data_IF_100663812365
#
_entry.id   IF_100663812365
#
_cell.length_a   1.000
_cell.length_b   1.000
_cell.length_c   1.000
_cell.angle_alpha   90.00
_cell.angle_beta   90.00
_cell.angle_gamma   90.00
#
_symmetry.space_group_name_H-M   'P 1'
#
loop_
_entity.id
_entity.type
_entity.pdbx_description
1 polymer ?
#
# COMPACT_ATOMS: atom_id res chain seq x y z
N UNK A 1 15.59 -17.26 7.64
CA UNK A 1 14.68 -16.41 6.19
C UNK A 1 13.19 -16.57 6.52
N UNK A 2 12.82 -15.59 6.33
CA UNK A 2 11.04 -15.15 5.75
C UNK A 2 10.94 -16.67 4.59
N UNK A 3 9.92 -17.30 4.70
CA UNK A 3 9.32 -18.00 3.79
C UNK A 3 8.28 -17.58 3.01
N UNK A 4 7.35 -16.88 3.86
CA UNK A 4 6.58 -15.83 3.05
C UNK A 4 6.20 -14.67 3.82
N UNK A 5 5.45 -13.41 2.53
CA UNK A 5 5.02 -12.20 3.25
C UNK A 5 3.60 -12.79 4.34
N UNK A 6 3.11 -13.74 3.37
CA UNK A 6 1.65 -14.21 4.53
C UNK A 6 1.83 -14.51 6.12
N UNK A 7 1.21 -13.75 6.95
CA UNK A 7 1.19 -13.73 8.64
C UNK A 7 2.66 -13.00 9.21
N UNK A 8 3.46 -12.43 7.86
CA UNK A 8 4.21 -11.68 8.68
C UNK A 8 4.19 -10.42 9.15
N UNK A 9 4.83 -9.80 10.05
CA UNK A 9 4.96 -8.49 10.44
C UNK A 9 6.00 -8.00 9.94
N UNK A 10 6.14 -6.58 9.59
CA UNK A 10 6.97 -5.88 8.81
C UNK A 10 7.34 -4.65 9.20
N UNK A 11 8.34 -3.71 9.08
CA UNK A 11 8.42 -2.56 8.80
C UNK A 11 9.03 -2.55 6.82
N UNK A 12 8.39 -1.87 6.14
CA UNK A 12 8.48 -2.00 5.00
C UNK A 12 8.36 0.03 4.27
N UNK A 13 10.25 0.14 4.12
CA UNK A 13 10.68 1.19 3.60
C UNK A 13 10.51 1.17 1.90
N UNK A 14 9.92 3.08 1.69
CA UNK A 14 10.34 2.78 0.03
C UNK A 14 11.37 4.07 0.27
N UNK A 15 11.93 4.14 -1.07
CA UNK A 15 12.94 4.85 -1.29
C UNK A 15 12.39 5.76 -1.98
N UNK A 16 11.46 6.57 -1.39
CA UNK A 16 10.99 8.00 -1.51
C UNK A 16 10.74 8.70 -0.09
N UNK A 17 11.18 7.37 0.80
CA UNK A 17 11.20 8.01 2.40
C UNK A 17 10.10 7.35 3.37
N UNK A 18 9.19 6.76 2.41
CA UNK A 18 7.50 6.33 2.78
C UNK A 18 8.10 4.86 4.15
N UNK A 19 7.13 4.96 4.76
CA UNK A 19 7.63 3.91 5.95
C UNK A 19 6.23 3.82 6.52
N UNK A 20 6.32 2.45 6.28
CA UNK A 20 5.07 1.26 6.66
C UNK A 20 5.19 0.09 7.59
N UNK A 21 4.24 -0.26 8.45
CA UNK A 21 4.33 -1.15 9.33
C UNK A 21 3.53 -2.14 8.82
N UNK A 22 3.53 -3.13 7.62
CA UNK A 22 2.25 -3.90 7.58
C UNK A 22 1.98 -5.25 8.82
N UNK A 23 1.24 -5.72 8.46
CA UNK A 23 0.67 -6.91 9.01
C UNK A 23 -0.31 -7.63 7.59
N UNK A 24 0.14 -9.20 7.42
CA UNK A 24 -0.73 -9.95 6.71
C UNK A 24 -1.10 -10.53 7.70
N UNK A 25 -3.02 -10.77 7.53
CA UNK A 25 -3.94 -11.40 8.24
C UNK A 25 -4.56 -12.41 7.55
N UNK A 26 -4.46 -13.66 7.69
CA UNK A 26 -4.95 -14.53 6.46
C UNK A 26 -4.39 -14.88 5.29
N UNK A 27 -4.99 -15.14 4.79
CA UNK A 27 -4.25 -15.68 2.95
C UNK A 27 -4.49 -14.03 2.02
N UNK A 28 -5.34 -13.19 2.55
CA UNK A 28 -5.42 -12.32 1.67
C UNK A 28 -5.97 -10.87 2.37
N UNK A 29 -5.77 -10.21 3.61
CA UNK A 29 -5.29 -9.09 3.92
C UNK A 29 -4.31 -8.81 4.64
N UNK A 30 -4.29 -7.40 4.48
CA UNK A 30 -2.81 -6.47 4.70
C UNK A 30 -3.86 -4.96 5.73
N UNK A 31 -3.32 -5.20 7.14
CA UNK A 31 -3.51 -4.14 7.59
C UNK A 31 -1.87 -3.13 8.10
N UNK A 32 -1.98 -1.87 7.88
CA UNK A 32 -1.13 -0.89 7.94
C UNK A 32 -1.31 0.28 8.35
N UNK A 33 -0.65 0.95 8.59
CA UNK A 33 -0.42 2.27 9.15
C UNK A 33 1.05 2.96 8.21
N UNK A 34 0.60 4.20 7.93
CA UNK A 34 1.91 4.78 7.59
C UNK A 34 2.58 5.82 8.73
N UNK A 35 3.52 5.29 8.87
CA UNK A 35 4.55 6.14 9.78
C UNK A 35 5.12 7.26 9.33
N UNK A 36 5.70 7.06 8.20
CA UNK A 36 6.29 8.30 7.71
C UNK A 36 5.88 8.66 5.63
N UNK A 37 4.99 9.37 5.83
CA UNK A 37 4.67 10.03 4.29
C UNK A 37 3.63 11.20 4.39
N UNK A 38 3.68 11.54 3.36
CA UNK A 38 2.96 13.05 3.58
C UNK A 38 1.46 12.83 4.35
N UNK A 39 0.46 11.57 4.17
CA UNK A 39 -0.04 11.28 4.73
C UNK A 39 0.29 10.32 6.43
N UNK A 40 1.33 10.23 6.64
CA UNK A 40 1.92 9.64 7.92
C UNK A 40 0.07 9.55 9.12
N UNK A 41 0.03 8.56 9.67
CA UNK A 41 -1.32 8.53 10.44
C UNK A 41 -2.58 7.76 9.90
N UNK A 42 -2.40 7.61 8.36
CA UNK A 42 -2.92 6.81 8.01
C UNK A 42 -3.27 5.54 8.27
N UNK A 43 -4.37 4.59 8.77
CA UNK A 43 -4.75 3.41 8.46
C UNK A 43 -5.33 2.62 7.58
N UNK A 44 -5.26 1.59 7.35
CA UNK A 44 -6.39 0.50 6.22
C UNK A 44 -5.92 -0.61 6.31
N UNK A 45 -6.49 -1.41 6.05
CA UNK A 45 -7.30 -2.76 5.76
C UNK A 45 -7.24 -2.87 4.46
N UNK A 46 -6.75 -3.50 3.85
CA UNK A 46 -6.66 -3.95 2.32
C UNK A 46 -6.84 -5.47 2.23
N UNK A 47 -7.74 -5.95 1.07
CA UNK A 47 -7.95 -7.07 0.61
C UNK A 47 -7.40 -6.86 -0.76
N UNK A 48 -6.01 -8.08 -0.64
CA UNK A 48 -5.06 -8.24 -1.56
C UNK A 48 -5.02 -9.34 -2.51
N UNK A 49 -4.40 -9.38 -3.79
CA UNK A 49 -4.14 -10.69 -4.69
C UNK A 49 -2.91 -11.06 -4.11
N UNK A 50 -2.46 -12.37 -4.27
CA UNK A 50 -1.65 -13.05 -3.76
C UNK A 50 -0.93 -13.84 -4.78
N UNK A 51 0.39 -13.84 -5.24
CA UNK A 51 0.69 -14.89 -6.40
C UNK A 51 2.23 -14.99 -5.64
N UNK A 52 2.30 -16.54 -5.59
CA UNK A 52 4.01 -16.60 -5.61
C UNK A 52 4.38 -16.66 -6.69
N UNK A 53 5.59 -15.88 -7.61
CA UNK A 53 5.36 -15.71 -9.14
C UNK A 53 6.42 -16.46 -9.46
N UNK A 54 7.63 -17.19 -8.24
CA UNK A 54 9.01 -17.39 -8.27
C UNK A 54 9.66 -17.96 -6.55
N UNK A 55 10.22 -19.09 -6.60
CA UNK A 55 10.46 -19.25 -5.43
C UNK A 55 11.32 -17.71 -4.52
N UNK A 56 10.97 -17.59 -3.78
CA UNK A 56 11.05 -16.30 -2.95
C UNK A 56 11.00 -15.02 -3.19
N UNK A 57 9.84 -15.26 -4.71
CA UNK A 57 9.68 -14.06 -4.74
C UNK A 57 7.74 -14.34 -4.81
N UNK A 58 7.05 -12.91 -4.02
CA UNK A 58 5.47 -12.82 -3.81
C UNK A 58 5.26 -11.35 -4.29
N UNK A 59 4.35 -11.63 -5.06
CA UNK A 59 3.20 -10.23 -5.34
C UNK A 59 2.08 -10.45 -4.25
N UNK A 60 1.91 -9.15 -4.23
CA UNK A 60 0.12 -8.29 -3.33
C UNK A 60 0.17 -7.50 -4.42
N UNK A 61 -1.59 -7.80 -4.34
CA UNK A 61 -2.26 -6.58 -5.70
C UNK A 61 -3.20 -6.13 -5.02
N UNK A 62 -3.51 -5.07 -4.56
CA UNK A 62 -4.95 -4.23 -4.18
C UNK A 62 -5.32 -3.53 -4.59
N UNK A 63 -6.42 -2.80 -5.22
CA UNK A 63 -7.47 -1.60 -5.34
C UNK A 63 -7.42 -0.93 -3.96
N UNK A 64 -7.56 0.69 -3.75
CA UNK A 64 -7.44 1.11 -2.31
C UNK A 64 -8.35 1.60 -2.71
N UNK A 65 -9.24 2.76 -1.80
CA UNK A 65 -10.75 2.92 -1.26
C UNK A 65 -10.74 4.19 -2.50
N UNK A 66 -9.53 4.74 -2.65
CA UNK A 66 -9.30 6.20 -3.25
C UNK A 66 -9.64 5.26 -5.30
N UNK A 67 -9.30 4.46 -5.18
CA UNK A 67 -9.39 3.49 -6.62
C UNK A 67 -7.41 3.23 -7.01
N UNK A 68 -6.71 3.70 -6.34
CA UNK A 68 -5.32 3.56 -6.51
C UNK A 68 -5.23 2.33 -6.46
N UNK A 69 -4.49 2.00 -7.60
CA UNK A 69 -3.74 0.30 -7.84
C UNK A 69 -2.41 0.41 -6.95
N UNK A 70 -2.42 -0.29 -6.35
CA UNK A 70 -0.86 -0.96 -5.74
C UNK A 70 -0.60 -2.58 -5.83
N UNK A 71 0.76 -2.48 -6.54
CA UNK A 71 1.48 -4.12 -6.84
C UNK A 71 2.61 -3.95 -5.81
N UNK A 72 2.89 -4.93 -5.03
CA UNK A 72 3.91 -4.79 -4.36
C UNK A 72 4.93 -6.34 -4.86
N UNK A 73 5.90 -6.42 -5.33
CA UNK A 73 7.11 -7.43 -5.52
C UNK A 73 7.78 -7.77 -4.07
N UNK A 74 8.14 -8.65 -3.86
CA UNK A 74 8.37 -9.10 -2.41
C UNK A 74 9.62 -10.20 -2.62
N UNK A 75 10.64 -9.67 -2.17
CA UNK A 75 11.77 -10.30 -2.68
C UNK A 75 12.37 -11.12 -0.93
N UNK A 76 11.88 -12.44 -0.99
CA UNK A 76 12.36 -12.63 1.00
C UNK A 76 13.76 -12.88 0.97
N UNK A 77 14.59 -13.35 -0.48
CA UNK A 77 15.87 -13.89 -0.10
C UNK A 77 16.54 -12.14 0.66
N UNK A 78 16.62 -11.46 -0.44
CA UNK A 78 17.11 -9.85 -0.05
C UNK A 78 16.94 -9.19 0.46
N UNK A 79 15.03 -9.09 0.76
CA UNK A 79 14.21 -8.98 1.97
C UNK A 79 14.02 -7.37 1.32
N UNK A 80 13.72 -7.32 0.02
CA UNK A 80 13.70 -5.77 -0.98
C UNK A 80 12.74 -5.97 -1.61
N UNK A 81 11.87 -4.53 -2.40
CA UNK A 81 10.55 -4.74 -2.90
C UNK A 81 10.79 -4.02 -3.78
N UNK A 82 9.68 -4.06 -4.89
CA UNK A 82 9.10 -3.23 -6.10
C UNK A 82 8.44 -3.07 -5.74
N UNK A 83 7.34 -1.56 -5.98
CA UNK A 83 6.42 -1.07 -5.90
C UNK A 83 5.94 -0.46 -7.07
N UNK A 84 4.90 -1.11 -7.55
CA UNK A 84 4.16 0.07 -8.94
C UNK A 84 2.93 0.43 -8.01
N UNK A 85 2.48 1.75 -8.40
CA UNK A 85 1.10 1.99 -7.85
C UNK A 85 1.00 3.42 -8.99
N UNK A 86 -0.38 3.24 -9.09
CA UNK A 86 -0.88 4.24 -10.20
C UNK A 86 -2.29 4.50 -9.04
N UNK A 87 -1.95 6.09 -8.87
CA UNK A 87 -2.83 7.12 -7.92
C UNK A 87 -3.75 7.95 -8.53
N UNK A 88 -5.17 8.52 -8.26
CA UNK A 88 -5.95 9.18 -8.89
C UNK A 88 -5.48 10.42 -9.37
N UNK A 89 -5.17 11.22 -10.18
CA UNK A 89 -4.54 12.84 -9.79
C UNK A 89 -5.10 13.21 -8.67
N UNK A 90 -5.79 13.51 -8.53
CA UNK A 90 -6.26 14.30 -7.59
C UNK A 90 -5.64 14.09 -5.90
N UNK A 91 -5.38 12.68 -5.92
CA UNK A 91 -4.93 11.98 -4.54
C UNK A 91 -3.55 12.66 -4.42
N UNK A 92 -2.65 12.21 -5.74
CA UNK A 92 -1.67 12.66 -6.33
C UNK A 92 -0.93 14.09 -5.97
N UNK A 93 -2.04 15.07 -5.95
CA UNK A 93 -1.62 16.39 -5.81
C UNK A 93 -2.09 17.18 -4.17
N UNK A 94 -2.93 16.47 -3.41
CA UNK A 94 -2.64 16.34 -1.97
C UNK A 94 -3.14 15.22 -1.50
N UNK A 95 -1.85 14.46 -0.91
CA UNK A 95 -1.99 13.08 -0.03
C UNK A 95 -2.33 12.95 1.18
N UNK A 96 -2.51 14.68 1.71
CA UNK A 96 -3.05 14.78 3.19
C UNK A 96 -4.01 14.34 3.10
N UNK A 97 -5.56 14.72 2.28
CA UNK A 97 -6.75 14.08 2.31
C UNK A 97 -6.96 12.61 2.38
N UNK A 98 -5.72 11.76 2.62
CA UNK A 98 -6.17 10.75 2.73
C UNK A 98 -5.18 9.69 4.30
N UNK A 99 -5.19 11.04 5.01
CA UNK A 99 -5.40 10.50 6.50
C UNK A 99 -6.57 10.16 6.99
N UNK A 100 -6.52 9.37 7.54
CA UNK A 100 -7.39 8.46 8.63
C UNK A 100 -7.70 6.84 8.14
N UNK A 101 -8.57 6.68 8.66
CA UNK A 101 -8.77 5.09 8.59
C UNK A 101 -9.72 4.56 7.71
N UNK A 102 -9.67 4.01 6.66
CA UNK A 102 -10.64 3.59 5.63
C UNK A 102 -12.01 2.53 6.51
N UNK A 103 -11.57 1.90 7.76
CA UNK A 103 -12.64 1.19 8.48
C UNK A 103 -13.66 2.55 9.00
N UNK A 104 -13.70 3.82 8.72
CA UNK A 104 -14.30 5.09 9.28
C UNK A 104 -15.18 5.29 7.70
N UNK A 105 -16.61 5.14 8.69
CA UNK A 105 -17.66 5.32 7.14
C UNK A 105 -17.46 7.11 6.91
N UNK A 106 -17.23 8.04 7.76
CA UNK A 106 -17.06 8.99 7.83
C UNK A 106 -15.62 9.73 6.30
N UNK A 107 -14.67 8.69 6.36
CA UNK A 107 -13.61 9.03 5.22
C UNK A 107 -13.79 8.36 4.57
N UNK A 108 -14.56 7.05 4.04
CA UNK A 108 -15.20 6.62 2.93
C UNK A 108 -15.80 7.84 2.36
N UNK A 109 -16.69 8.11 2.79
CA UNK A 109 -18.17 8.91 2.25
C UNK A 109 -17.15 10.84 1.94
N UNK A 110 -16.06 10.73 2.45
CA UNK A 110 -14.99 11.77 2.32
C UNK A 110 -13.88 11.27 0.92
N UNK A 111 -13.80 10.14 1.00
CA UNK A 111 -13.06 9.93 -0.41
C UNK A 111 -14.06 9.79 -1.61
N UNK A 112 -15.06 9.00 -1.33
CA UNK A 112 -16.19 8.82 -2.23
C UNK A 112 -16.67 10.38 -3.03
N UNK A 113 -16.87 11.26 -2.44
CA UNK A 113 -17.09 12.61 -2.70
C UNK A 113 -15.84 13.47 -3.56
N UNK A 114 -14.64 12.89 -3.12
CA UNK A 114 -13.39 13.63 -4.07
C UNK A 114 -13.38 12.54 -5.15
N UNK A 115 -13.73 11.22 -5.30
CA UNK A 115 -13.65 10.26 -6.53
C UNK A 115 -14.64 11.09 -7.66
N UNK A 116 -16.14 11.92 -6.90
CA UNK A 116 -17.18 12.24 -7.81
C UNK A 116 -16.59 13.53 -8.53
N UNK A 117 -15.87 14.06 -8.06
CA UNK A 117 -15.85 16.12 -7.67
C UNK A 117 -14.38 15.74 -8.84
N UNK A 118 -13.54 15.53 -8.19
CA UNK A 118 -11.81 15.36 -9.17
C UNK A 118 -11.54 14.28 -10.50
N UNK A 119 -11.09 14.92 -11.01
CA UNK A 119 -9.92 14.25 -11.60
C UNK A 119 -9.23 13.00 -11.43
N UNK A 120 -9.53 11.66 -12.21
CA UNK A 120 -8.77 10.87 -11.96
C UNK A 120 -7.56 10.87 -12.61
N UNK A 121 -7.03 11.53 -14.09
CA UNK A 121 -6.30 11.60 -15.08
C UNK A 121 -5.66 13.01 -15.42
N UNK A 122 -4.24 12.82 -15.59
CA UNK A 122 -3.45 11.77 -15.34
C UNK A 122 -3.26 10.90 -14.37
N UNK A 123 -2.90 9.35 -13.84
CA UNK A 123 -2.31 9.19 -12.89
C UNK A 123 -1.17 9.39 -12.84
N UNK A 124 -0.46 9.23 -11.50
CA UNK A 124 0.68 9.56 -10.95
C UNK A 124 0.82 8.31 -10.95
N UNK A 125 2.14 7.72 -11.49
CA UNK A 125 2.90 6.25 -11.47
C UNK A 125 4.01 6.50 -10.37
N UNK A 126 3.54 5.82 -9.33
CA UNK A 126 5.40 4.95 -8.49
C UNK A 126 5.49 4.09 -8.81
N UNK A 127 6.87 3.78 -9.57
CA UNK A 127 7.36 2.87 -9.94
C UNK A 127 8.96 2.91 -9.09
N UNK A 128 9.16 2.02 -7.91
CA UNK A 128 10.55 2.18 -7.37
C UNK A 128 10.64 1.03 -6.02
N UNK A 129 11.44 1.38 -5.90
CA UNK A 129 12.20 0.28 -4.43
C UNK A 129 11.93 0.53 -3.40
N UNK A 130 12.34 -0.34 -2.82
CA UNK A 130 12.29 -0.69 -1.01
C UNK A 130 12.76 -1.76 -0.73
N UNK A 131 12.72 -2.01 0.61
CA UNK A 131 13.33 -2.76 1.65
C UNK A 131 12.27 -3.23 3.12
N UNK A 132 12.41 -4.13 3.51
CA UNK A 132 11.93 -4.72 4.53
C UNK A 132 12.82 -5.56 5.40
N UNK A 133 12.17 -5.17 6.99
CA UNK A 133 12.44 -5.87 8.07
C UNK A 133 11.43 -6.81 8.60
N UNK A 134 11.66 -7.97 8.96
CA UNK A 134 11.31 -8.99 9.83
C UNK A 134 10.84 -8.14 11.68
N UNK A 135 9.63 -8.16 11.75
CA UNK A 135 9.53 -7.85 13.35
C UNK A 135 9.39 -9.12 13.97
#
# INVERSE_FOLDING_TARGET
MLTSILGARLNWYQADGWVFDPVTVGPDIIEYTLAKAPHAGRHAIQHFYYQRVAPGVETTVWYEESGALVHITWYLETQTTHRFAALPAWLAKDMTVYRGNNQDPAFIEKIRKLISQEEDWPRHIMNDDGYFKVI
#
